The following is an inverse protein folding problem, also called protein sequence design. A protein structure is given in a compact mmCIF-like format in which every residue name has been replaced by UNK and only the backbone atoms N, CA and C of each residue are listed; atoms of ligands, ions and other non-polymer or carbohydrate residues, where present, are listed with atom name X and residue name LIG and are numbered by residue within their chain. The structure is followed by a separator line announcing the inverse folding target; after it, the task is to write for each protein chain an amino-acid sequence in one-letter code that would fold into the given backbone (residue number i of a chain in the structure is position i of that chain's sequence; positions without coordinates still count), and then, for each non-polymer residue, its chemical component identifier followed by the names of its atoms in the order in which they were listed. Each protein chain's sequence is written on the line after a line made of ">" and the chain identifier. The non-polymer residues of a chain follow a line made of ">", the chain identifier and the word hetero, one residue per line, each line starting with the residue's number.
data_IF_234776320149
#
_entry.id   IF_234776320149
#
_cell.length_a   1.000
_cell.length_b   1.000
_cell.length_c   1.000
_cell.angle_alpha   90.00
_cell.angle_beta   90.00
_cell.angle_gamma   90.00
#
_symmetry.space_group_name_H-M   'P 1'
#
loop_
_entity.id
_entity.type
_entity.pdbx_description
1 polymer ?
#
# COMPACT_ATOMS: atom_id res chain seq x y z
N UNK A 1 -8.42 24.28 -14.37
CA UNK A 1 -7.88 23.12 -13.62
C UNK A 1 -8.26 22.75 -12.50
N UNK A 2 -8.15 21.83 -12.30
CA UNK A 2 -9.29 20.25 -11.31
C UNK A 2 -8.60 20.70 -9.99
N UNK A 3 -9.52 20.93 -9.37
CA UNK A 3 -9.14 21.15 -7.74
C UNK A 3 -8.62 20.06 -6.74
N UNK A 4 -7.67 20.28 -6.15
CA UNK A 4 -7.14 19.16 -5.50
C UNK A 4 -7.50 19.69 -4.04
N UNK A 5 -8.82 18.47 -4.23
CA UNK A 5 -9.13 18.94 -2.41
C UNK A 5 -9.33 17.81 -1.34
N UNK A 6 -8.47 17.84 -0.25
CA UNK A 6 -8.22 16.43 0.79
C UNK A 6 -8.85 16.56 1.79
N UNK A 7 -10.39 15.55 2.49
CA UNK A 7 -10.67 15.25 3.48
C UNK A 7 -10.33 14.31 4.13
N UNK A 8 -10.06 14.93 5.37
CA UNK A 8 -9.34 14.05 6.70
C UNK A 8 -8.15 13.68 7.05
N UNK A 9 -7.85 13.00 7.91
CA UNK A 9 -6.75 13.17 8.74
C UNK A 9 -5.62 12.25 8.21
N UNK A 10 -4.25 12.30 8.26
CA UNK A 10 -3.87 11.29 8.36
C UNK A 10 -3.72 9.94 8.99
N UNK A 11 -3.52 8.92 8.69
CA UNK A 11 -4.00 7.21 9.20
C UNK A 11 -2.52 7.36 10.14
N UNK A 12 -3.32 6.64 10.86
CA UNK A 12 -2.54 6.74 12.31
C UNK A 12 -2.43 5.12 12.81
N UNK A 13 -1.58 4.57 13.86
CA UNK A 13 -1.88 3.13 13.80
C UNK A 13 -2.86 2.72 14.71
N UNK A 14 -2.82 1.53 13.99
CA UNK A 14 -4.65 1.22 14.89
C UNK A 14 -3.73 -0.55 15.14
N UNK A 15 -4.37 -0.52 16.61
CA UNK A 15 -3.63 -2.06 17.23
C UNK A 15 -4.68 -3.35 16.32
N UNK A 16 -5.78 -2.80 16.39
CA UNK A 16 -7.17 -3.79 16.03
C UNK A 16 -6.95 -4.26 14.36
N UNK A 17 -6.28 -3.08 13.69
CA UNK A 17 -5.83 -3.37 12.20
C UNK A 17 -4.74 -4.32 12.66
N UNK A 18 -3.48 -4.04 13.00
CA UNK A 18 -2.41 -4.95 13.11
C UNK A 18 -2.42 -6.95 13.70
N UNK A 19 -3.62 -6.22 14.50
CA UNK A 19 -4.11 -7.80 15.04
C UNK A 19 -4.85 -8.70 13.85
N UNK A 20 -5.67 -7.93 13.08
CA UNK A 20 -6.41 -8.97 12.26
C UNK A 20 -5.64 -9.03 11.18
N UNK A 21 -4.44 -8.40 10.65
CA UNK A 21 -3.75 -8.46 9.90
C UNK A 21 -2.81 -9.79 10.17
N UNK A 22 -1.89 -9.70 11.21
CA UNK A 22 -1.55 -10.78 11.89
C UNK A 22 -2.21 -12.40 11.80
N UNK A 23 -3.81 -11.90 12.17
CA UNK A 23 -4.79 -13.42 12.50
C UNK A 23 -4.59 -13.91 10.66
N UNK A 24 -4.79 -12.86 9.79
CA UNK A 24 -5.45 -13.31 8.52
C UNK A 24 -3.58 -13.79 7.84
N UNK A 25 -2.96 -13.06 7.97
CA UNK A 25 -1.78 -13.72 7.80
C UNK A 25 -1.34 -15.61 8.34
N UNK A 26 -1.23 -15.55 9.84
CA UNK A 26 -1.09 -16.69 10.50
C UNK A 26 -2.18 -17.40 9.97
N UNK A 27 -3.45 -17.31 9.60
CA UNK A 27 -4.81 -18.28 8.94
C UNK A 27 -4.15 -18.36 7.12
N UNK A 28 -3.46 -18.02 6.57
CA UNK A 28 -3.09 -18.08 5.56
C UNK A 28 -1.94 -18.95 5.44
N UNK A 29 -1.02 -18.82 6.42
CA UNK A 29 0.30 -19.80 6.76
C UNK A 29 0.13 -21.54 6.61
N UNK A 30 -1.38 -21.42 7.93
CA UNK A 30 -2.06 -22.70 8.29
C UNK A 30 -2.61 -22.94 7.08
N UNK A 31 -3.13 -22.46 6.27
CA UNK A 31 -3.81 -23.26 5.06
C UNK A 31 -3.13 -23.25 3.66
N UNK A 32 -1.92 -22.73 3.72
CA UNK A 32 -0.89 -22.67 2.49
C UNK A 32 0.49 -24.37 2.98
N UNK A 33 0.92 -24.41 2.00
CA UNK A 33 1.89 -25.37 1.99
C UNK A 33 3.66 -24.83 2.79
N UNK A 34 3.04 -23.14 3.22
CA UNK A 34 4.18 -22.77 3.85
C UNK A 34 4.26 -23.69 5.47
N UNK A 35 3.48 -23.96 6.39
CA UNK A 35 3.39 -25.21 7.26
C UNK A 35 3.98 -26.43 7.09
N UNK A 36 4.76 -26.28 6.19
CA UNK A 36 4.87 -27.94 5.44
C UNK A 36 6.20 -27.80 4.84
N UNK A 37 7.39 -28.58 5.51
CA UNK A 37 8.73 -28.85 5.00
C UNK A 37 8.46 -30.10 3.44
N UNK A 38 9.41 -30.12 2.42
CA UNK A 38 9.01 -30.78 0.86
C UNK A 38 10.04 -31.71 1.11
N UNK A 39 9.64 -33.13 1.34
CA UNK A 39 11.00 -34.22 1.09
C UNK A 39 10.65 -34.62 -0.28
N UNK A 40 12.30 -34.62 -1.38
CA UNK A 40 12.25 -34.57 -2.43
C UNK A 40 13.15 -35.92 -2.89
N UNK A 41 13.11 -36.20 -3.79
CA UNK A 41 14.26 -37.05 -4.14
C UNK A 41 13.80 -37.84 -5.84
N UNK A 42 15.41 -37.71 -6.36
CA UNK A 42 14.82 -38.32 -7.83
C UNK A 42 14.46 -40.13 -7.94
N UNK A 43 15.35 -40.66 -6.91
CA UNK A 43 14.90 -42.24 -7.04
C UNK A 43 14.51 -42.81 -5.45
N UNK A 44 13.65 -43.44 -5.08
CA UNK A 44 12.90 -43.97 -3.98
C UNK A 44 13.83 -43.93 -2.69
N UNK A 45 14.94 -44.43 -3.03
CA UNK A 45 15.86 -44.64 -1.93
C UNK A 45 16.33 -43.00 -1.27
N UNK A 46 16.21 -42.05 -1.91
CA UNK A 46 17.37 -40.72 -1.04
C UNK A 46 15.63 -39.81 -1.64
N UNK A 47 14.19 -39.95 -1.48
CA UNK A 47 13.34 -40.07 -1.32
C UNK A 47 12.50 -39.95 0.11
N UNK A 48 13.09 -41.71 0.87
CA UNK A 48 12.64 -42.44 1.86
C UNK A 48 13.72 -42.25 2.78
N UNK A 49 15.11 -41.89 2.16
CA UNK A 49 15.89 -41.27 3.36
C UNK A 49 15.72 -40.24 4.01
N UNK A 50 15.25 -38.78 3.08
CA UNK A 50 14.86 -37.71 3.23
C UNK A 50 13.46 -37.89 4.25
N UNK A 51 12.74 -38.46 3.70
CA UNK A 51 11.74 -38.66 5.44
C UNK A 51 11.68 -38.93 6.53
N UNK A 52 12.97 -40.08 6.04
CA UNK A 52 13.18 -40.74 7.67
C UNK A 52 14.19 -39.45 8.21
N UNK A 53 15.09 -38.66 8.01
CA UNK A 53 16.12 -37.37 8.43
C UNK A 53 14.79 -36.69 8.82
N UNK A 54 13.75 -36.34 8.22
CA UNK A 54 12.93 -35.32 8.74
C UNK A 54 11.55 -35.83 9.60
N UNK A 55 11.41 -37.09 9.86
CA UNK A 55 10.51 -37.94 10.56
C UNK A 55 11.69 -38.10 11.85
N UNK A 56 12.60 -37.75 11.74
CA UNK A 56 13.47 -37.77 13.04
C UNK A 56 13.96 -36.49 13.70
N UNK A 57 13.74 -35.49 12.74
CA UNK A 57 13.69 -33.90 13.12
C UNK A 57 12.02 -33.68 13.99
N UNK A 58 11.08 -34.90 14.26
CA UNK A 58 10.09 -34.31 14.30
C UNK A 58 8.74 -34.30 13.42
N UNK A 59 9.10 -34.10 12.16
CA UNK A 59 8.45 -33.81 10.98
C UNK A 59 7.45 -34.97 10.96
N UNK A 60 5.58 -34.21 10.82
CA UNK A 60 5.11 -35.69 10.51
C UNK A 60 4.87 -35.77 9.00
N UNK A 61 4.60 -36.73 8.47
CA UNK A 61 3.89 -36.85 6.91
C UNK A 61 2.40 -36.37 6.78
N UNK A 62 2.38 -35.46 6.14
CA UNK A 62 0.95 -35.03 5.62
C UNK A 62 -0.45 -36.19 4.97
N UNK A 63 -1.38 -35.50 5.54
CA UNK A 63 -2.53 -36.21 4.80
C UNK A 63 -3.37 -35.25 4.00
N UNK A 64 -2.52 -33.92 3.98
CA UNK A 64 -3.40 -33.18 3.14
C UNK A 64 -2.83 -32.85 1.60
N UNK A 65 -1.85 -33.15 1.27
CA UNK A 65 -1.08 -33.27 -0.27
C UNK A 65 -0.83 -34.49 -0.75
N UNK A 66 -1.03 -35.02 -1.27
CA UNK A 66 -0.41 -36.65 -2.28
C UNK A 66 0.83 -36.18 -2.07
N UNK A 67 1.74 -37.65 -2.26
CA UNK A 67 2.48 -38.13 -2.74
C UNK A 67 2.64 -38.22 -4.04
N UNK A 68 3.91 -37.51 -4.54
CA UNK A 68 4.52 -38.02 -6.59
C UNK A 68 5.67 -38.81 -6.25
N UNK A 69 4.93 -39.79 -7.05
CA UNK A 69 5.45 -41.33 -7.07
C UNK A 69 6.03 -41.58 -8.55
N UNK A 70 6.66 -40.71 -9.41
CA UNK A 70 6.61 -40.49 -11.06
C UNK A 70 7.86 -41.25 -11.29
N UNK A 71 8.25 -41.18 -12.42
CA UNK A 71 9.85 -41.70 -12.52
C UNK A 71 10.95 -40.91 -12.30
N UNK A 72 12.03 -40.52 -12.04
CA UNK A 72 12.67 -39.82 -11.46
C UNK A 72 12.08 -38.55 -10.74
N UNK A 73 10.49 -38.86 -10.50
CA UNK A 73 10.81 -37.78 -9.33
C UNK A 73 9.49 -38.03 -7.98
N UNK A 74 10.14 -38.21 -6.85
CA UNK A 74 9.40 -38.40 -5.66
C UNK A 74 9.46 -37.45 -5.10
N UNK A 75 8.22 -37.07 -3.98
CA UNK A 75 8.17 -36.06 -3.64
C UNK A 75 6.83 -36.26 -2.77
N UNK A 76 6.91 -35.68 -1.11
CA UNK A 76 5.53 -35.45 -0.22
C UNK A 76 5.47 -34.13 0.60
N UNK A 77 5.15 -33.83 1.24
CA UNK A 77 4.91 -32.62 2.30
C UNK A 77 4.99 -33.46 3.79
N UNK A 78 5.77 -32.51 4.49
CA UNK A 78 5.64 -32.89 5.98
C UNK A 78 5.53 -32.06 6.89
N UNK A 79 4.40 -31.92 7.75
CA UNK A 79 4.24 -30.74 8.85
C UNK A 79 5.14 -30.73 9.76
N UNK A 80 5.52 -29.56 9.65
CA UNK A 80 6.36 -28.54 10.54
C UNK A 80 6.57 -29.10 11.91
N UNK A 81 7.09 -29.48 12.86
CA UNK A 81 7.11 -30.02 14.70
C UNK A 81 6.50 -28.03 15.07
N UNK A 82 5.79 -27.92 15.58
CA UNK A 82 5.05 -26.74 16.43
C UNK A 82 6.11 -26.19 17.23
N UNK A 83 6.89 -26.37 17.60
CA UNK A 83 8.36 -25.36 17.71
C UNK A 83 8.69 -24.27 16.89
N UNK A 84 9.09 -25.30 15.31
CA UNK A 84 9.18 -24.62 13.79
C UNK A 84 8.10 -23.32 13.45
N UNK A 85 6.73 -23.80 13.81
CA UNK A 85 5.53 -23.11 12.99
C UNK A 85 5.63 -22.27 14.41
N UNK A 86 5.90 -22.19 15.50
CA UNK A 86 5.77 -21.01 16.42
C UNK A 86 6.44 -19.83 16.60
N UNK A 87 7.84 -20.52 15.78
CA UNK A 87 8.91 -19.45 15.52
C UNK A 87 8.62 -18.59 14.52
N UNK A 88 8.15 -19.32 13.28
CA UNK A 88 7.88 -19.25 11.51
C UNK A 88 6.48 -17.80 12.30
N UNK A 89 5.60 -18.23 13.01
CA UNK A 89 4.79 -17.31 13.09
C UNK A 89 4.87 -16.35 13.87
N UNK A 90 5.75 -16.31 14.51
CA UNK A 90 7.09 -15.20 15.73
C UNK A 90 7.39 -14.17 14.71
N UNK A 91 8.04 -14.67 13.28
CA UNK A 91 8.86 -14.09 12.56
C UNK A 91 8.08 -13.09 11.60
N UNK A 92 6.97 -13.74 11.59
CA UNK A 92 5.82 -13.47 10.65
C UNK A 92 5.02 -12.02 11.21
N UNK A 93 4.93 -12.41 12.45
CA UNK A 93 3.92 -11.16 13.03
C UNK A 93 4.76 -10.04 13.04
N UNK A 94 6.30 -10.10 13.10
CA UNK A 94 7.50 -8.99 13.39
C UNK A 94 7.27 -8.58 11.67
N UNK A 95 7.36 -9.36 10.56
CA UNK A 95 7.64 -8.61 9.37
C UNK A 95 5.85 -7.86 8.77
N UNK A 96 4.70 -8.97 9.66
CA UNK A 96 3.53 -7.87 8.92
C UNK A 96 3.48 -6.35 9.73
N UNK A 97 3.69 -6.44 10.97
CA UNK A 97 3.86 -5.05 11.57
C UNK A 97 4.88 -4.17 10.61
N UNK A 98 6.07 -4.62 10.37
CA UNK A 98 7.00 -3.64 9.73
C UNK A 98 6.30 -3.31 8.34
N UNK A 99 5.32 -4.38 7.48
CA UNK A 99 4.94 -4.18 6.24
C UNK A 99 4.04 -3.01 6.79
N UNK A 100 3.03 -3.11 7.69
CA UNK A 100 1.82 -1.84 8.50
C UNK A 100 2.64 -0.64 8.47
N UNK A 101 3.26 -0.65 9.60
CA UNK A 101 4.18 0.72 9.72
C UNK A 101 4.78 1.34 8.34
N UNK A 102 5.42 0.60 7.43
CA UNK A 102 5.72 0.75 5.82
C UNK A 102 4.55 1.67 5.35
N UNK A 103 3.53 1.01 4.93
CA UNK A 103 2.28 1.34 4.59
C UNK A 103 1.74 2.62 5.07
N UNK A 104 1.84 2.81 6.26
CA UNK A 104 1.47 3.74 7.15
C UNK A 104 2.51 5.06 6.86
N UNK A 105 3.57 4.70 6.79
CA UNK A 105 4.41 6.08 6.52
C UNK A 105 4.40 6.34 4.68
N UNK A 106 3.98 5.88 3.62
CA UNK A 106 3.91 6.11 2.54
C UNK A 106 2.27 6.67 2.20
N UNK A 107 1.07 6.44 3.47
CA UNK A 107 0.19 7.02 3.04
C UNK A 107 0.16 8.27 3.62
N UNK A 108 1.29 8.15 4.79
CA UNK A 108 1.51 9.97 5.07
C UNK A 108 2.50 10.77 4.39
N UNK A 109 3.29 10.39 3.75
CA UNK A 109 3.66 11.01 2.73
C UNK A 109 3.40 11.22 1.30
N UNK A 110 2.40 10.47 0.78
CA UNK A 110 1.30 10.89 0.34
C UNK A 110 0.45 11.96 0.47
N UNK A 111 -0.44 11.73 1.96
CA UNK A 111 -1.26 12.96 2.39
C UNK A 111 -0.42 14.19 2.24
N UNK A 112 0.71 14.23 2.24
CA UNK A 112 1.94 15.32 2.94
C UNK A 112 2.08 16.35 1.29
N UNK A 113 2.04 14.89 0.53
CA UNK A 113 2.27 15.91 -0.95
C UNK A 113 1.42 16.49 -1.55
N UNK A 114 0.03 15.74 -1.33
CA UNK A 114 -1.35 16.61 -1.14
C UNK A 114 -1.78 17.76 -0.71
N UNK A 115 -1.67 17.34 0.48
CA UNK A 115 -1.88 18.53 1.11
C UNK A 115 -0.59 20.21 0.63
N UNK A 116 0.32 19.48 0.57
CA UNK A 116 1.23 20.71 -0.19
C UNK A 116 0.42 21.26 -1.42
N UNK A 117 0.27 20.32 -2.51
CA UNK A 117 -0.28 20.86 -3.63
C UNK A 117 -1.65 21.54 -3.50
N UNK A 118 -2.56 21.13 -2.34
CA UNK A 118 -3.71 22.05 -2.76
C UNK A 118 -3.52 23.52 -1.92
N UNK A 119 -2.77 23.50 -1.13
CA UNK A 119 -2.51 24.76 -0.23
C UNK A 119 -2.08 25.38 -1.30
N UNK A 120 -0.45 24.90 -2.03
CA UNK A 120 -0.36 25.98 -3.24
C UNK A 120 -1.32 26.65 -4.33
N UNK A 121 -2.20 25.49 -4.69
CA UNK A 121 -3.24 25.75 -5.31
C UNK A 121 -4.03 26.84 -4.66
N UNK A 122 -4.02 27.02 -4.05
CA UNK A 122 -4.99 27.34 -3.43
C UNK A 122 -4.71 29.24 -2.77
N UNK A 123 -3.03 29.27 -3.15
CA UNK A 123 -2.51 30.40 -2.96
C UNK A 123 -2.14 31.31 -4.25
N UNK A 124 -1.82 30.22 -5.30
CA UNK A 124 -1.79 31.09 -6.69
C UNK A 124 -3.06 31.42 -6.86
N UNK A 125 -4.53 30.98 -6.45
CA UNK A 125 -5.59 31.29 -6.99
C UNK A 125 -5.68 32.52 -5.82
N UNK A 126 -5.51 32.69 -4.56
CA UNK A 126 -5.66 34.30 -4.19
C UNK A 126 -4.44 35.25 -4.77
N UNK A 127 -3.26 35.32 -5.77
CA UNK A 127 -2.80 35.89 -5.85
C UNK A 127 -3.28 36.42 -7.14
N UNK A 128 -3.65 35.23 -7.75
CA UNK A 128 -4.44 35.42 -9.30
C UNK A 128 -5.53 36.57 -9.22
N UNK A 129 -6.07 35.96 -8.02
CA UNK A 129 -7.49 36.97 -7.86
C UNK A 129 -6.76 38.11 -7.54
N UNK A 130 -6.14 38.66 -6.75
CA UNK A 130 -5.32 39.97 -6.08
C UNK A 130 -5.31 40.67 -7.01
N UNK A 131 -4.41 40.13 -8.44
CA UNK A 131 -3.85 40.94 -9.70
C UNK A 131 -4.84 41.56 -10.64
N UNK A 132 -6.25 40.16 -11.05
CA UNK A 132 -7.03 40.24 -11.35
C UNK A 132 -8.21 41.95 -11.06
N UNK A 133 -8.17 41.83 -9.78
CA UNK A 133 -8.73 43.18 -8.97
C UNK A 133 -8.13 44.40 -9.15
N UNK A 134 -6.68 44.24 -9.27
CA UNK A 134 -5.80 45.42 -9.43
C UNK A 134 -5.83 45.95 -10.76
N UNK A 135 -6.08 44.84 -11.52
CA UNK A 135 -5.74 45.46 -12.76
C UNK A 135 -7.47 45.52 -13.81
N UNK A 136 -8.40 44.52 -12.79
CA UNK A 136 -9.94 45.46 -13.29
C UNK A 136 -10.16 47.05 -12.76
N UNK A 137 -9.34 47.33 -11.82
CA UNK A 137 -9.59 49.03 -10.80
C UNK A 137 -9.01 49.52 -11.89
N UNK A 138 -7.72 49.27 -12.09
CA UNK A 138 -6.90 49.94 -13.15
C UNK A 138 -7.66 50.49 -14.70
N UNK A 139 -7.74 49.65 -14.97
CA UNK A 139 -8.92 49.56 -16.30
C UNK A 139 -10.38 50.48 -16.19
N UNK A 140 -11.14 50.46 -14.88
CA UNK A 140 -12.06 51.08 -14.76
C UNK A 140 -11.62 52.78 -14.64
N UNK A 141 -10.42 52.87 -14.05
CA UNK A 141 -10.02 54.39 -14.20
C UNK A 141 -9.62 54.90 -15.07
N UNK A 142 -8.66 54.19 -16.34
CA UNK A 142 -8.63 54.19 -17.73
C UNK A 142 -9.87 54.62 -18.64
N UNK A 143 -10.67 53.55 -18.14
CA UNK A 143 -11.94 54.03 -19.21
C UNK A 143 -12.78 55.02 -18.57
N UNK A 144 -12.65 55.71 -17.20
CA UNK A 144 -13.24 56.77 -17.09
C UNK A 144 -12.29 57.74 -17.64
N UNK A 145 -11.04 58.14 -17.79
CA UNK A 145 -10.33 59.02 -18.59
C UNK A 145 -10.44 59.17 -19.66
N UNK A 146 -10.63 58.05 -20.12
CA UNK A 146 -10.56 58.16 -21.97
C UNK A 146 -12.44 58.22 -22.09
N UNK A 147 -13.51 57.87 -21.45
CA UNK A 147 -15.05 58.43 -21.46
C UNK A 147 -14.91 59.88 -21.35
N UNK A 148 -14.35 60.40 -20.42
CA UNK A 148 -13.96 62.20 -19.88
C UNK A 148 -13.26 62.77 -21.23
N UNK A 149 -12.40 62.07 -21.63
CA UNK A 149 -11.45 62.47 -22.45
C UNK A 149 -11.83 63.07 -24.17
N UNK A 150 -12.82 61.85 -24.28
CA UNK A 150 -13.54 61.83 -25.75
C UNK A 150 -15.02 62.24 -25.36
N UNK A 151 -15.64 62.31 -24.42
CA UNK A 151 -17.30 62.36 -24.36
C UNK A 151 -17.87 62.21 -25.12
N UNK A 152 -19.32 62.30 -25.28
CA UNK A 152 -20.24 61.83 -25.70
C UNK A 152 -20.46 62.44 -27.54
N UNK A 153 -19.88 61.59 -28.27
CA UNK A 153 -20.31 62.16 -29.61
C UNK A 153 -21.31 62.57 -30.11
N UNK A 154 -22.09 63.64 -30.07
CA UNK A 154 -23.40 64.31 -30.69
C UNK A 154 -23.13 64.23 -32.12
N UNK A 155 -24.02 63.58 -33.00
CA UNK A 155 -24.01 63.85 -34.09
C UNK A 155 -25.58 64.84 -34.32
N UNK A 156 -25.19 65.22 -35.07
CA UNK A 156 -26.59 66.34 -35.46
C UNK A 156 -27.68 65.69 -36.36
N UNK A 157 -28.74 65.66 -35.75
CA UNK A 157 -29.64 64.76 -37.20
C UNK A 157 -29.83 65.37 -38.57
#
# INVERSE_FOLDING_TARGET
>A
MTKITIQGTAPKFDEQVLKQRQAARHNQYRLTSESYAVARGEIAFEFLTKVIELSAQGYKLSDKYPIISAPMSYSSYLRKPDAIIAADLQALDAQVKQDYIADLELEREEYKAKLTAQLLQAADLKEQKKEQERKAKLLKEIEKEVSDTFGKLVVPA
#
